data_IF_466855350348
#
_entry.id   IF_466855350348
#
_cell.length_a   1.000
_cell.length_b   1.000
_cell.length_c   1.000
_cell.angle_alpha   90.00
_cell.angle_beta   90.00
_cell.angle_gamma   90.00
#
_symmetry.space_group_name_H-M   'P 1'
#
loop_
_entity.id
_entity.type
_entity.pdbx_description
1 polymer ?
#
# COMPACT_ATOMS: atom_id res chain seq x y z
N UNK A 1 38.30 3.62 7.02
CA UNK A 1 38.11 3.90 8.85
C UNK A 1 37.66 5.11 8.81
N UNK A 2 36.86 5.88 9.87
CA UNK A 2 36.97 7.30 10.60
C UNK A 2 37.64 6.97 11.89
N UNK A 3 38.30 7.94 12.43
CA UNK A 3 38.97 8.21 13.31
C UNK A 3 38.11 7.44 14.34
N UNK A 4 37.07 8.01 14.58
CA UNK A 4 35.99 7.50 15.80
C UNK A 4 35.38 6.53 15.93
N UNK A 5 35.42 5.57 15.06
CA UNK A 5 35.51 4.15 14.71
C UNK A 5 36.72 3.47 15.46
N UNK A 6 37.57 3.57 14.96
CA UNK A 6 39.12 3.18 15.21
C UNK A 6 39.20 3.37 16.59
N UNK A 7 39.07 4.77 17.87
CA UNK A 7 39.25 4.84 19.01
C UNK A 7 37.92 4.32 20.09
N UNK A 8 36.63 4.17 19.22
CA UNK A 8 35.51 3.04 19.88
C UNK A 8 35.91 2.10 19.57
N UNK A 9 36.56 1.31 19.06
CA UNK A 9 37.24 -0.02 18.65
C UNK A 9 38.48 -0.81 20.11
N UNK A 10 39.29 0.32 19.86
CA UNK A 10 40.11 0.75 20.69
C UNK A 10 39.75 0.45 22.65
N UNK A 11 38.34 1.08 22.82
CA UNK A 11 37.88 1.51 24.12
C UNK A 11 37.11 0.06 24.48
N UNK A 12 36.19 -0.66 23.69
CA UNK A 12 35.88 -1.66 23.06
C UNK A 12 36.65 -2.99 23.71
N UNK A 13 38.07 -2.89 23.27
CA UNK A 13 38.52 -4.15 23.40
C UNK A 13 39.37 -3.88 24.80
N UNK A 14 39.82 -2.72 25.05
CA UNK A 14 39.98 -2.43 26.58
C UNK A 14 38.64 -2.61 27.48
N UNK A 15 37.99 -2.51 27.45
CA UNK A 15 36.09 -2.67 28.67
C UNK A 15 36.49 -4.46 28.35
N UNK A 16 36.57 -5.01 27.13
CA UNK A 16 36.25 -6.51 27.15
C UNK A 16 37.43 -6.97 28.15
N UNK A 17 38.34 -6.80 28.32
CA UNK A 17 39.61 -7.51 28.58
C UNK A 17 39.29 -7.09 30.15
N UNK A 18 39.00 -5.61 30.53
CA UNK A 18 38.85 -5.60 31.98
C UNK A 18 37.24 -5.99 32.79
N UNK A 19 36.62 -6.60 31.91
CA UNK A 19 35.00 -7.20 32.22
C UNK A 19 35.94 -8.80 32.69
N UNK A 20 36.75 -9.73 31.71
CA UNK A 20 37.38 -10.59 31.55
C UNK A 20 37.97 -10.96 32.50
N UNK A 21 38.57 -10.03 33.39
CA UNK A 21 39.63 -10.00 34.43
C UNK A 21 38.56 -9.80 35.40
N UNK A 22 37.68 -9.26 35.22
CA UNK A 22 36.65 -9.30 36.42
C UNK A 22 35.82 -10.45 36.57
N UNK A 23 35.20 -11.30 35.58
CA UNK A 23 34.57 -12.70 35.66
C UNK A 23 35.77 -13.97 35.89
N UNK A 24 36.99 -13.71 35.78
CA UNK A 24 37.99 -14.64 36.62
C UNK A 24 38.15 -14.53 37.83
N UNK A 25 38.13 -13.06 38.39
CA UNK A 25 38.48 -12.70 40.19
C UNK A 25 36.88 -13.10 40.28
N UNK A 26 35.91 -13.53 39.88
CA UNK A 26 34.33 -14.26 40.46
C UNK A 26 33.64 -12.70 41.21
N UNK A 27 33.76 -11.40 40.46
CA UNK A 27 33.73 -10.17 41.06
C UNK A 27 32.40 -9.62 40.06
N UNK A 28 31.71 -10.12 40.48
CA UNK A 28 29.99 -10.09 39.93
C UNK A 28 29.95 -8.60 39.49
N UNK A 29 30.46 -7.87 40.45
CA UNK A 29 29.78 -6.20 40.92
C UNK A 29 30.61 -5.32 39.60
N UNK A 30 32.02 -5.82 40.23
CA UNK A 30 32.98 -5.36 38.60
C UNK A 30 32.47 -5.64 37.57
N UNK A 31 31.85 -7.07 36.97
CA UNK A 31 31.74 -7.18 35.77
C UNK A 31 29.98 -6.21 35.45
N UNK A 32 29.32 -6.34 36.29
CA UNK A 32 27.90 -5.82 35.51
C UNK A 32 28.11 -4.09 35.28
N UNK A 33 29.20 -3.06 36.09
CA UNK A 33 29.56 -1.86 35.74
C UNK A 33 29.97 -1.97 34.57
N UNK A 34 31.18 -3.10 34.17
CA UNK A 34 32.01 -3.06 32.62
C UNK A 34 30.80 -3.87 31.84
N UNK A 35 29.76 -4.36 31.83
CA UNK A 35 28.65 -4.74 30.83
C UNK A 35 27.74 -2.86 30.62
N UNK A 36 27.56 -2.67 32.13
CA UNK A 36 26.97 -1.40 31.56
C UNK A 36 27.98 -0.29 30.43
N UNK A 37 29.17 -0.24 31.16
CA UNK A 37 30.02 0.47 30.08
C UNK A 37 30.42 0.29 28.50
N UNK A 38 30.09 -1.09 28.20
CA UNK A 38 30.31 -2.01 27.11
C UNK A 38 29.26 -1.62 26.00
N UNK A 39 28.06 -1.55 26.64
CA UNK A 39 27.03 -1.53 26.07
C UNK A 39 26.59 -0.14 25.70
N UNK A 40 26.73 1.30 26.82
CA UNK A 40 26.80 3.02 26.86
C UNK A 40 27.24 3.15 25.50
N UNK A 41 29.14 2.59 25.71
CA UNK A 41 29.70 2.83 23.99
C UNK A 41 29.16 1.94 23.17
N UNK A 42 28.42 1.50 22.93
CA UNK A 42 27.78 0.61 21.65
C UNK A 42 28.58 -1.21 21.44
N UNK A 43 28.98 -1.54 22.14
CA UNK A 43 30.19 -2.04 21.69
C UNK A 43 29.35 -3.61 21.34
N UNK A 44 28.18 -3.42 21.49
CA UNK A 44 27.40 -4.97 21.66
C UNK A 44 26.39 -4.59 20.14
N UNK A 45 26.80 -3.63 19.41
CA UNK A 45 26.25 -2.98 17.96
C UNK A 45 27.17 -3.73 16.65
N UNK A 46 27.00 -4.74 16.31
CA UNK A 46 27.73 -5.75 15.15
C UNK A 46 28.48 -4.81 14.18
N UNK A 47 27.14 -3.96 13.76
CA UNK A 47 27.03 -3.11 12.42
C UNK A 47 27.95 -1.82 12.56
N UNK A 48 28.55 -1.31 13.88
CA UNK A 48 28.78 -0.50 14.12
C UNK A 48 30.76 -0.84 14.52
N UNK A 49 30.59 -1.80 15.27
CA UNK A 49 32.24 -2.20 15.64
C UNK A 49 32.67 -3.34 15.25
N UNK A 50 32.20 -4.00 14.37
CA UNK A 50 32.55 -5.63 13.73
C UNK A 50 31.35 -7.12 14.71
N UNK A 51 31.66 -7.95 14.09
CA UNK A 51 31.00 -9.14 14.69
C UNK A 51 31.89 -9.81 15.78
N UNK A 52 32.92 -9.78 15.53
CA UNK A 52 33.99 -10.14 16.80
C UNK A 52 33.82 -9.69 18.06
N UNK A 53 34.19 -8.10 18.25
CA UNK A 53 33.72 -7.41 19.19
C UNK A 53 32.80 -7.61 20.03
N UNK A 54 31.42 -7.77 18.93
CA UNK A 54 30.31 -7.70 19.56
C UNK A 54 29.91 -8.84 19.75
N UNK A 55 30.56 -9.50 19.47
CA UNK A 55 30.48 -11.59 19.88
C UNK A 55 30.88 -11.60 21.52
N UNK A 56 32.22 -10.96 21.53
CA UNK A 56 32.92 -10.92 22.59
C UNK A 56 31.95 -10.55 24.22
N UNK A 57 31.26 -9.06 23.63
CA UNK A 57 30.05 -8.85 24.59
C UNK A 57 29.14 -9.68 25.02
N UNK A 58 28.63 -10.64 23.99
CA UNK A 58 27.40 -11.47 24.10
C UNK A 58 28.40 -12.75 25.12
N UNK A 59 29.70 -12.93 24.66
CA UNK A 59 30.75 -14.09 26.04
C UNK A 59 30.47 -13.72 27.41
N UNK A 60 31.00 -12.21 27.65
CA UNK A 60 30.57 -11.83 28.96
C UNK A 60 29.69 -11.62 29.55
N UNK A 61 28.07 -11.49 28.60
CA UNK A 61 26.98 -11.61 29.29
C UNK A 61 26.48 -12.42 29.65
N UNK A 62 26.95 -14.14 28.71
CA UNK A 62 26.29 -14.88 28.80
C UNK A 62 27.09 -15.98 30.25
N UNK A 63 28.64 -15.54 30.48
CA UNK A 63 29.07 -15.95 31.82
C UNK A 63 29.06 -15.61 32.76
N UNK A 64 28.37 -14.24 33.16
CA UNK A 64 28.11 -13.32 33.87
C UNK A 64 26.57 -14.22 34.15
N UNK A 65 25.48 -14.42 32.94
CA UNK A 65 24.49 -14.72 33.51
C UNK A 65 24.71 -16.47 34.32
N UNK A 66 25.31 -17.23 33.77
CA UNK A 66 25.64 -18.80 34.50
C UNK A 66 26.05 -18.64 35.44
N UNK A 67 26.67 -17.80 35.65
CA UNK A 67 27.62 -17.76 37.24
C UNK A 67 26.40 -16.77 38.25
N UNK A 68 25.54 -16.10 37.83
CA UNK A 68 24.90 -15.18 38.65
C UNK A 68 23.65 -15.98 39.53
N UNK A 69 23.27 -14.96 40.95
CA UNK A 69 22.60 -15.87 41.23
C UNK A 69 21.02 -14.89 40.71
N UNK A 70 19.38 -15.06 41.60
CA UNK A 70 18.70 -14.81 41.50
C UNK A 70 18.81 -12.83 40.92
N UNK A 71 19.48 -12.14 41.75
CA UNK A 71 19.12 -10.73 42.16
C UNK A 71 20.08 -10.24 40.71
N UNK A 72 21.53 -10.78 40.89
CA UNK A 72 22.49 -10.46 39.62
C UNK A 72 21.69 -10.50 38.25
N UNK A 73 21.11 -11.52 38.12
CA UNK A 73 20.56 -11.71 37.13
C UNK A 73 19.12 -10.58 36.32
N UNK A 74 18.25 -10.25 37.62
CA UNK A 74 17.37 -8.89 37.82
C UNK A 74 18.02 -7.85 37.12
N UNK A 75 19.66 -7.43 37.97
CA UNK A 75 20.06 -6.37 37.70
C UNK A 75 20.99 -6.17 36.54
N UNK A 76 21.22 -7.69 35.69
CA UNK A 76 22.01 -7.59 34.59
C UNK A 76 20.49 -6.92 33.28
N UNK A 77 19.34 -7.85 33.87
CA UNK A 77 18.37 -7.65 32.77
C UNK A 77 17.95 -6.05 32.74
N UNK A 78 17.91 -5.20 33.95
CA UNK A 78 17.52 -4.06 34.08
C UNK A 78 18.59 -3.39 33.39
N UNK A 79 19.75 -3.47 33.78
CA UNK A 79 20.69 -2.79 32.61
C UNK A 79 20.37 -2.76 31.46
N UNK A 80 20.48 -3.69 30.78
CA UNK A 80 20.20 -4.26 29.40
C UNK A 80 18.97 -3.65 28.74
N UNK A 81 18.16 -3.69 29.72
CA UNK A 81 16.71 -2.68 29.02
C UNK A 81 16.53 -1.23 29.19
N UNK A 82 17.31 -0.68 30.35
CA UNK A 82 17.47 1.00 30.82
C UNK A 82 18.51 1.48 29.06
N UNK A 83 19.43 0.30 28.71
CA UNK A 83 19.87 0.79 27.93
C UNK A 83 19.26 0.63 26.38
N UNK A 84 18.17 0.19 26.33
CA UNK A 84 17.60 -0.20 25.22
C UNK A 84 17.73 -1.26 24.01
N UNK A 85 18.62 -2.33 24.99
CA UNK A 85 19.55 -3.55 24.26
C UNK A 85 18.25 -4.31 23.34
N UNK A 86 17.77 -4.48 22.18
CA UNK A 86 17.01 -5.82 21.69
C UNK A 86 16.63 -6.84 22.53
N UNK A 87 15.62 -7.43 22.57
CA UNK A 87 14.89 -8.49 23.38
C UNK A 87 15.74 -9.71 22.32
N UNK A 88 15.84 -9.51 21.26
CA UNK A 88 16.28 -10.59 20.36
C UNK A 88 17.86 -10.56 21.05
N UNK A 89 18.11 -9.56 20.71
CA UNK A 89 19.70 -9.59 21.18
C UNK A 89 20.10 -10.14 22.72
N UNK A 90 19.32 -9.85 23.22
CA UNK A 90 19.30 -10.38 25.35
C UNK A 90 18.91 -12.01 25.14
N UNK A 91 18.27 -12.31 24.23
CA UNK A 91 17.88 -14.01 24.40
C UNK A 91 18.86 -14.62 23.57
N UNK A 92 19.86 -14.36 22.41
CA UNK A 92 20.62 -14.71 21.74
C UNK A 92 21.98 -14.35 22.69
N UNK A 93 22.44 -13.72 23.52
CA UNK A 93 23.37 -13.46 24.27
C UNK A 93 22.96 -14.37 25.50
N UNK A 94 22.19 -14.72 26.07
CA UNK A 94 21.69 -15.83 27.27
C UNK A 94 21.69 -17.16 26.99
N UNK A 95 21.66 -17.36 25.41
CA UNK A 95 21.38 -18.44 24.69
C UNK A 95 20.08 -19.41 25.56
N UNK A 96 18.63 -18.47 25.61
CA UNK A 96 17.47 -19.02 25.84
C UNK A 96 16.39 -19.05 24.92
N UNK A 97 15.45 -19.67 25.57
CA UNK A 97 14.66 -19.20 24.73
C UNK A 97 13.49 -18.26 24.89
N UNK A 98 12.53 -17.66 23.90
CA UNK A 98 11.88 -16.50 24.14
C UNK A 98 10.57 -17.03 24.89
N UNK A 99 9.93 -17.78 25.77
CA UNK A 99 9.07 -18.03 26.98
C UNK A 99 10.01 -17.78 28.35
N UNK A 100 10.88 -18.78 28.30
CA UNK A 100 12.33 -18.47 29.44
C UNK A 100 12.74 -16.68 29.60
N UNK A 101 13.05 -16.13 28.76
CA UNK A 101 12.91 -15.35 28.58
C UNK A 101 12.07 -14.32 29.29
N UNK A 102 10.95 -14.59 28.90
CA UNK A 102 10.19 -13.47 29.65
C UNK A 102 9.44 -13.72 31.02
N UNK A 103 9.56 -14.74 31.31
CA UNK A 103 9.61 -15.71 32.70
C UNK A 103 10.07 -15.02 33.66
N UNK A 104 12.01 -14.55 32.91
CA UNK A 104 12.39 -14.08 34.05
C UNK A 104 12.12 -12.54 33.78
N UNK A 105 11.65 -11.95 32.98
CA UNK A 105 11.14 -10.52 32.45
C UNK A 105 9.89 -10.24 34.11
N UNK A 106 9.30 -10.96 34.07
CA UNK A 106 7.81 -11.32 34.84
C UNK A 106 8.12 -11.26 36.35
N UNK A 107 9.08 -12.14 36.61
CA UNK A 107 10.13 -12.58 37.91
C UNK A 107 11.12 -11.25 38.31
N UNK A 108 11.74 -10.59 37.14
CA UNK A 108 12.58 -9.24 37.98
C UNK A 108 11.55 -8.15 37.49
N UNK A 109 10.19 -8.14 37.65
CA UNK A 109 9.06 -7.01 37.56
C UNK A 109 9.72 -6.18 36.34
N UNK A 110 9.98 -6.35 35.49
CA UNK A 110 10.46 -5.98 33.72
C UNK A 110 9.48 -5.57 32.99
N UNK A 111 8.91 -4.53 32.82
CA UNK A 111 8.28 -4.33 31.14
C UNK A 111 9.92 -3.91 30.29
N UNK A 112 9.43 -5.11 29.29
CA UNK A 112 10.82 -4.88 28.35
C UNK A 112 9.63 -4.56 26.98
N UNK A 113 9.51 -3.48 26.54
CA UNK A 113 8.84 -3.17 25.46
C UNK A 113 8.84 -4.01 24.56
N UNK A 114 7.79 -4.84 23.98
CA UNK A 114 7.46 -5.05 22.75
C UNK A 114 7.71 -4.24 21.74
N UNK A 115 8.10 -4.10 21.02
CA UNK A 115 8.52 -2.78 19.72
C UNK A 115 7.10 -3.00 19.47
N UNK A 116 6.85 -1.99 19.56
CA UNK A 116 5.42 -1.01 19.22
C UNK A 116 4.86 -1.42 18.03
N UNK A 117 3.92 -2.30 18.18
CA UNK A 117 3.41 -3.39 17.02
C UNK A 117 3.27 -1.48 15.70
N UNK A 118 3.50 -2.46 14.31
CA UNK A 118 3.79 -1.37 13.37
C UNK A 118 2.60 -0.50 13.31
N UNK A 119 1.23 -1.13 13.69
CA UNK A 119 -0.15 -0.32 13.21
C UNK A 119 -0.09 0.96 14.64
N UNK A 120 0.56 1.07 15.61
CA UNK A 120 0.88 1.70 16.12
C UNK A 120 1.81 2.64 15.93
N UNK A 121 2.74 2.23 15.50
CA UNK A 121 3.92 3.00 15.01
C UNK A 121 3.27 4.38 13.96
N UNK A 122 2.63 3.67 13.00
CA UNK A 122 1.74 4.44 12.27
C UNK A 122 0.51 5.27 12.17
N UNK A 123 -0.04 5.02 13.38
CA UNK A 123 -0.67 5.90 14.35
C UNK A 123 -0.07 6.98 14.84
N UNK A 124 1.11 6.96 15.10
CA UNK A 124 1.82 7.99 16.01
C UNK A 124 2.61 8.72 14.71
N UNK A 125 2.90 8.63 13.79
CA UNK A 125 3.42 9.40 12.44
C UNK A 125 2.32 10.08 11.68
N UNK A 126 1.29 9.33 11.73
CA UNK A 126 0.10 10.07 11.14
C UNK A 126 -0.70 11.24 12.60
N UNK A 127 -0.50 11.04 13.49
CA UNK A 127 -0.81 11.94 14.35
C UNK A 127 0.13 13.24 14.03
N UNK A 128 1.59 12.57 14.51
CA UNK A 128 2.57 13.66 14.71
C UNK A 128 2.34 14.68 12.49
N UNK A 129 1.94 13.66 11.91
CA UNK A 129 2.01 14.60 10.43
C UNK A 129 0.37 15.56 10.52
N UNK A 130 -0.83 15.04 11.01
CA UNK A 130 -1.44 16.01 11.00
C UNK A 130 -1.37 17.34 12.14
N UNK A 131 -0.67 17.02 13.40
CA UNK A 131 -0.43 17.69 15.07
C UNK A 131 0.62 18.74 14.21
N UNK A 132 1.42 18.13 13.82
CA UNK A 132 2.74 18.88 12.97
C UNK A 132 3.07 19.72 11.90
N UNK A 133 2.45 19.16 10.58
CA UNK A 133 2.48 19.51 9.38
C UNK A 133 1.12 20.16 8.96
N UNK A 134 0.17 19.61 9.64
CA UNK A 134 -1.39 20.37 9.35
C UNK A 134 -1.61 19.20 7.79
N UNK A 135 -0.81 18.13 8.00
CA UNK A 135 -0.83 17.00 6.71
C UNK A 135 -2.25 16.47 6.79
N UNK A 136 -3.67 16.36 6.31
CA UNK A 136 -4.62 15.50 6.41
C UNK A 136 -4.83 15.53 4.89
N UNK A 137 -5.78 14.52 4.77
CA UNK A 137 -6.52 14.09 3.25
C UNK A 137 -6.90 14.99 2.68
N UNK A 138 -7.23 16.48 2.76
CA UNK A 138 -7.25 17.33 1.92
C UNK A 138 -5.71 17.68 1.40
N UNK A 139 -4.75 18.50 2.26
CA UNK A 139 -3.54 18.59 1.87
C UNK A 139 -2.82 17.33 0.39
N UNK A 140 -2.97 16.30 1.60
CA UNK A 140 -2.96 14.83 0.19
C UNK A 140 -3.22 15.26 -0.91
N UNK A 141 -4.71 15.42 -1.45
CA UNK A 141 -5.65 15.76 -2.26
C UNK A 141 -4.88 17.09 -3.42
N UNK A 142 -4.48 18.46 -2.43
CA UNK A 142 -4.36 19.42 -3.17
C UNK A 142 -2.65 19.26 -4.07
N UNK A 143 -1.60 18.37 -2.79
CA UNK A 143 -0.43 18.18 -3.42
C UNK A 143 -0.66 17.15 -4.31
N UNK A 144 -1.16 16.13 -4.60
CA UNK A 144 -1.72 15.28 -5.87
C UNK A 144 -2.27 16.24 -6.84
N UNK A 145 -3.24 17.42 -6.80
CA UNK A 145 -3.54 17.81 -7.79
C UNK A 145 -2.34 18.91 -8.67
N UNK A 146 -1.62 19.38 -7.35
CA UNK A 146 -0.51 20.39 -7.63
C UNK A 146 0.67 19.12 -8.32
N UNK A 147 0.60 18.18 -7.95
CA UNK A 147 2.08 17.22 -9.08
C UNK A 147 1.38 16.96 -10.56
N UNK A 148 0.07 17.11 -10.65
CA UNK A 148 -0.65 16.45 -11.76
C UNK A 148 -0.86 18.33 -12.69
N UNK A 149 -0.69 19.39 -12.02
CA UNK A 149 -0.74 20.43 -12.83
C UNK A 149 -2.16 21.03 -13.05
N UNK A 150 -2.53 20.66 -11.74
CA UNK A 150 -3.59 21.62 -11.40
C UNK A 150 -3.77 22.41 -10.53
N UNK A 151 -4.19 23.69 -10.51
CA UNK A 151 -4.54 24.78 -9.61
C UNK A 151 -5.41 24.58 -9.00
N UNK A 152 -5.68 24.38 -7.86
CA UNK A 152 -6.79 24.15 -6.74
C UNK A 152 -7.94 25.31 -7.00
N UNK A 153 -7.19 26.14 -6.75
CA UNK A 153 -7.98 28.10 -6.64
C UNK A 153 -8.65 28.28 -7.63
N UNK A 154 -7.96 27.87 -9.32
CA UNK A 154 -8.64 28.12 -10.16
C UNK A 154 -9.55 27.39 -10.43
N UNK A 155 -10.09 26.43 -10.23
CA UNK A 155 -11.22 25.73 -10.08
C UNK A 155 -12.31 26.17 -8.90
N UNK A 156 -11.90 26.67 -7.53
CA UNK A 156 -12.68 26.76 -6.74
C UNK A 156 -13.59 28.38 -7.24
N UNK A 157 -12.98 29.09 -7.60
CA UNK A 157 -13.58 30.59 -8.73
C UNK A 157 -14.75 30.13 -8.76
N UNK A 158 -14.57 28.58 -10.04
CA UNK A 158 -16.41 28.53 -10.16
C UNK A 158 -16.67 27.25 -9.72
N UNK A 159 -16.55 27.78 -8.39
CA UNK A 159 -17.76 26.46 -6.97
C UNK A 159 -17.35 25.19 -7.93
N UNK A 160 -15.93 24.68 -8.27
CA UNK A 160 -15.34 23.19 -8.24
C UNK A 160 -14.90 22.94 -7.24
N UNK A 161 -14.68 21.89 -6.33
CA UNK A 161 -13.48 21.71 -5.17
C UNK A 161 -13.04 20.33 -6.08
N UNK A 162 -11.98 20.74 -6.23
CA UNK A 162 -11.17 19.46 -6.86
C UNK A 162 -10.91 18.32 -5.78
N UNK A 163 -10.81 18.31 -4.10
CA UNK A 163 -10.78 17.18 -3.84
C UNK A 163 -12.21 16.68 -3.08
N UNK A 164 -13.37 17.14 -3.97
CA UNK A 164 -14.55 16.62 -3.42
C UNK A 164 -14.91 15.20 -3.62
N UNK A 165 -13.50 14.42 -4.45
CA UNK A 165 -13.85 12.91 -4.57
C UNK A 165 -13.36 12.49 -3.67
N UNK A 166 -12.92 12.84 -2.36
CA UNK A 166 -12.76 12.41 -1.24
C UNK A 166 -14.27 12.16 -0.38
N UNK A 167 -15.32 13.07 -0.83
CA UNK A 167 -16.58 13.01 0.00
C UNK A 167 -17.20 11.62 -0.21
N UNK A 168 -17.68 10.94 0.50
CA UNK A 168 -18.61 10.05 0.62
C UNK A 168 -17.53 8.39 0.70
N UNK A 169 -16.36 9.02 0.87
CA UNK A 169 -15.01 7.54 0.18
C UNK A 169 -15.25 6.89 1.51
N UNK A 170 -15.50 6.95 2.45
CA UNK A 170 -15.68 6.54 3.88
C UNK A 170 -16.90 5.54 3.93
N UNK A 171 -18.05 5.93 2.92
CA UNK A 171 -19.16 5.11 2.77
C UNK A 171 -19.00 3.39 2.64
N UNK A 172 -17.77 3.76 1.96
CA UNK A 172 -17.49 2.52 0.50
C UNK A 172 -16.73 1.53 1.92
N UNK A 173 -16.53 1.57 3.10
CA UNK A 173 -15.60 0.62 4.10
C UNK A 173 -17.27 -0.46 3.78
N UNK A 174 -18.04 -0.48 3.30
CA UNK A 174 -19.10 -1.25 3.40
C UNK A 174 -18.68 -1.99 1.77
N UNK A 175 -18.32 -2.93 1.90
CA UNK A 175 -18.23 -4.01 0.31
C UNK A 175 -19.37 -4.48 -0.33
N UNK A 176 -20.41 -4.19 0.41
CA UNK A 176 -21.94 -4.06 -0.38
C UNK A 176 -22.45 -3.40 -0.84
N UNK A 177 -21.83 -2.04 -0.64
CA UNK A 177 -22.24 -0.72 -2.01
C UNK A 177 -21.99 -1.57 -2.99
N UNK A 178 -22.74 -1.57 -4.39
CA UNK A 178 -22.79 -1.65 -5.96
C UNK A 178 -21.37 -1.04 -6.10
N UNK A 179 -21.26 -0.08 -5.87
CA UNK A 179 -19.83 0.77 -5.99
C UNK A 179 -18.91 -0.83 -6.75
N UNK A 180 -18.40 -1.36 -5.61
CA UNK A 180 -16.94 -2.56 -5.43
C UNK A 180 -17.47 -3.37 -6.18
N UNK A 181 -18.96 -3.51 -7.10
CA UNK A 181 -19.11 -4.92 -8.11
C UNK A 181 -18.72 -3.78 -9.19
N UNK A 182 -18.71 -2.49 -9.49
CA UNK A 182 -18.64 -1.76 -10.51
C UNK A 182 -17.18 -1.61 -10.86
N UNK A 183 -16.50 -1.92 -9.49
CA UNK A 183 -14.98 -1.37 -9.82
C UNK A 183 -14.50 -2.95 -9.95
N UNK A 184 -14.86 -3.89 -9.41
CA UNK A 184 -14.55 -5.72 -9.81
C UNK A 184 -15.05 -6.10 -11.29
N UNK A 185 -15.55 -5.15 -11.98
CA UNK A 185 -16.18 -5.09 -13.65
C UNK A 185 -15.05 -4.68 -14.35
N UNK A 186 -14.45 -4.04 -13.70
CA UNK A 186 -13.55 -3.11 -13.93
C UNK A 186 -12.21 -3.17 -13.27
N UNK A 187 -11.21 -2.72 -13.07
CA UNK A 187 -9.87 -2.24 -12.55
C UNK A 187 -10.13 -3.56 -11.35
N UNK A 188 -10.74 -3.74 -10.58
CA UNK A 188 -10.43 -4.42 -8.98
C UNK A 188 -10.30 -6.39 -9.72
N UNK A 189 -9.72 -6.80 -9.17
CA UNK A 189 -9.22 -8.09 -9.27
C UNK A 189 -9.18 -8.83 -7.85
N UNK A 190 -10.45 -9.36 -7.46
CA UNK A 190 -10.70 -10.47 -6.47
C UNK A 190 -9.82 -11.41 -7.04
N UNK A 191 -8.85 -12.25 -5.85
CA UNK A 191 -8.97 -13.67 -5.82
C UNK A 191 -8.70 -14.50 -4.48
N UNK A 192 -9.36 -15.87 -4.77
CA UNK A 192 -10.09 -16.27 -3.47
C UNK A 192 -8.92 -17.34 -3.23
N UNK A 193 -8.68 -17.99 -2.27
CA UNK A 193 -7.40 -18.27 -1.64
C UNK A 193 -7.86 -19.54 -0.67
N UNK A 194 -6.71 -20.17 -0.10
CA UNK A 194 -7.01 -21.16 1.04
C UNK A 194 -7.67 -20.16 2.28
N UNK A 195 -8.82 -20.23 2.17
CA UNK A 195 -9.25 -19.05 3.38
C UNK A 195 -8.91 -17.93 3.74
N UNK A 196 -8.77 -17.19 2.31
CA UNK A 196 -8.73 -16.00 2.57
C UNK A 196 -9.65 -15.19 0.90
N UNK A 197 -9.83 -14.11 0.86
CA UNK A 197 -10.07 -13.23 -0.55
C UNK A 197 -9.19 -11.98 -0.70
N UNK A 198 -8.39 -12.22 -1.52
CA UNK A 198 -7.89 -10.91 -1.64
C UNK A 198 -8.28 -9.84 -2.95
N UNK A 199 -8.28 -8.71 -2.59
CA UNK A 199 -8.91 -7.66 -3.32
C UNK A 199 -7.38 -7.26 -3.71
N UNK A 200 -7.36 -6.63 -4.84
CA UNK A 200 -6.03 -6.33 -5.61
C UNK A 200 -6.35 -5.04 -6.32
N UNK A 201 -5.79 -3.98 -6.53
CA UNK A 201 -5.54 -2.87 -7.45
C UNK A 201 -4.49 -2.68 -7.98
N UNK A 202 -3.95 -2.42 -9.08
CA UNK A 202 -2.46 -2.76 -9.75
C UNK A 202 -2.17 -1.01 -10.70
N UNK A 203 -0.91 -0.22 -10.55
CA UNK A 203 -1.43 0.91 -11.36
C UNK A 203 0.15 1.53 -11.03
N UNK A 204 0.42 2.11 -12.72
CA UNK A 204 1.95 2.83 -12.81
C UNK A 204 1.30 4.55 -13.04
N UNK A 205 0.20 4.63 -12.54
CA UNK A 205 -0.57 6.44 -12.82
C UNK A 205 -0.31 7.04 -11.53
N UNK A 206 -0.29 8.07 -11.70
CA UNK A 206 0.01 9.51 -10.69
C UNK A 206 -1.08 9.23 -9.57
N UNK A 207 -2.24 9.45 -10.37
CA UNK A 207 -3.40 9.75 -9.62
C UNK A 207 -3.94 8.53 -9.04
N UNK A 208 -3.83 7.13 -9.98
CA UNK A 208 -4.52 5.79 -9.22
C UNK A 208 -3.41 5.52 -7.56
N UNK A 209 -1.92 5.71 -7.80
CA UNK A 209 -1.57 5.91 -7.03
C UNK A 209 -1.54 6.52 -5.50
N UNK A 210 -2.73 7.04 -5.36
CA UNK A 210 -2.89 7.42 -4.14
C UNK A 210 -4.53 7.50 -4.10
N UNK A 211 -5.52 7.51 -5.49
CA UNK A 211 -6.65 6.97 -5.26
C UNK A 211 -6.49 5.62 -4.46
N UNK A 212 -6.11 3.91 -5.58
CA UNK A 212 -5.99 3.21 -4.82
C UNK A 212 -5.84 2.92 -3.66
N UNK A 213 -4.69 3.46 -2.89
CA UNK A 213 -4.30 2.80 -1.35
C UNK A 213 -5.45 3.83 -0.45
N UNK A 214 -6.16 5.31 -1.09
CA UNK A 214 -7.24 5.85 0.12
C UNK A 214 -8.68 4.96 -0.44
N UNK A 215 -8.77 4.50 -1.21
CA UNK A 215 -10.04 3.07 -1.85
C UNK A 215 -9.84 2.22 -0.94
N UNK A 216 -8.76 1.24 -1.10
CA UNK A 216 -8.69 0.22 0.13
C UNK A 216 -8.71 0.26 1.63
N UNK A 217 -7.98 1.62 1.79
CA UNK A 217 -7.81 1.64 2.98
C UNK A 217 -9.70 2.09 4.06
N UNK A 218 -10.20 2.34 3.11
CA UNK A 218 -11.56 2.88 3.82
C UNK A 218 -12.17 0.79 4.41
N UNK A 219 -11.60 -0.23 3.48
CA UNK A 219 -12.26 -1.15 4.24
C UNK A 219 -10.83 -1.89 5.41
N UNK A 220 -9.91 -1.84 4.85
CA UNK A 220 -8.38 -2.19 5.53
C UNK A 220 -7.15 -1.39 5.43
N UNK A 221 -6.29 -1.62 6.43
CA UNK A 221 -4.81 -1.06 5.83
C UNK A 221 -4.08 -1.83 4.79
N UNK A 222 -4.18 -1.25 3.42
CA UNK A 222 -3.40 -2.29 2.13
C UNK A 222 -1.74 -2.36 2.71
N UNK A 223 -1.90 -2.94 1.92
CA UNK A 223 -0.14 -3.99 1.43
C UNK A 223 0.27 -3.05 0.66
N UNK A 224 1.30 -2.98 0.14
CA UNK A 224 1.43 -2.56 -1.59
C UNK A 224 2.89 -3.22 -1.79
N UNK A 225 2.68 -3.25 -2.98
CA UNK A 225 4.07 -4.44 -3.36
C UNK A 225 4.19 -3.28 -4.51
N UNK A 226 6.00 -2.84 -4.15
CA UNK A 226 6.43 -2.04 -5.98
C UNK A 226 7.50 -3.24 -6.03
N UNK A 227 6.77 -3.05 -7.83
CA UNK A 227 7.56 -4.26 -8.82
C UNK A 227 7.96 -3.50 -10.03
N UNK A 228 8.75 -4.12 -10.91
CA UNK A 228 8.94 -3.60 -12.36
C UNK A 228 7.63 -4.00 -12.81
N UNK A 229 7.01 -3.37 -13.57
CA UNK A 229 6.25 -3.98 -14.49
C UNK A 229 6.43 -4.73 -15.44
N UNK A 230 5.47 -6.13 -15.74
CA UNK A 230 5.95 -7.03 -16.62
C UNK A 230 5.85 -6.34 -18.24
N UNK A 231 5.38 -5.80 -18.38
CA UNK A 231 5.15 -4.91 -19.84
C UNK A 231 5.16 -3.65 -19.98
N UNK A 232 6.91 -3.23 -19.81
CA UNK A 232 7.15 -1.67 -19.89
C UNK A 232 6.58 -1.50 -21.43
N UNK A 233 6.47 -2.52 -22.32
CA UNK A 233 7.02 -2.14 -23.74
C UNK A 233 6.02 -1.75 -24.51
N UNK A 234 4.77 -0.93 -23.89
CA UNK A 234 3.37 -0.46 -24.31
C UNK A 234 4.04 1.10 -25.03
N UNK A 235 4.55 2.18 -24.07
CA UNK A 235 4.99 3.21 -24.80
C UNK A 235 6.15 3.60 -25.31
N UNK A 236 6.81 4.20 -26.35
CA UNK A 236 8.40 4.18 -27.43
C UNK A 236 8.91 4.72 -26.08
N UNK A 237 8.67 5.69 -25.32
CA UNK A 237 9.60 6.39 -24.28
C UNK A 237 9.52 5.83 -23.03
N UNK A 238 8.94 4.49 -22.72
CA UNK A 238 9.06 3.88 -21.40
C UNK A 238 9.86 2.91 -21.08
N UNK A 239 11.12 2.94 -20.79
CA UNK A 239 12.09 2.28 -21.23
C UNK A 239 12.22 1.06 -19.71
N UNK A 240 11.46 1.47 -18.45
CA UNK A 240 11.17 0.72 -17.12
C UNK A 240 10.23 1.74 -16.44
N UNK A 241 8.73 0.58 -16.41
CA UNK A 241 7.84 1.08 -15.46
C UNK A 241 7.57 0.90 -14.73
N UNK A 242 7.65 1.14 -13.19
CA UNK A 242 7.38 1.28 -11.89
C UNK A 242 6.03 1.01 -11.72
N UNK A 243 5.47 -0.12 -10.98
CA UNK A 243 4.22 -0.26 -11.16
C UNK A 243 3.94 -0.75 -9.17
N UNK A 244 3.11 0.10 -8.79
CA UNK A 244 2.44 -0.22 -7.67
C UNK A 244 0.87 -1.12 -7.40
N UNK A 245 1.39 -2.17 -6.58
CA UNK A 245 0.28 -3.01 -6.42
C UNK A 245 -0.19 -3.29 -4.90
N UNK A 246 -1.29 -2.64 -5.04
CA UNK A 246 -2.25 -2.41 -3.53
C UNK A 246 -3.20 -3.76 -3.25
N UNK A 247 -2.89 -4.40 -2.21
CA UNK A 247 -4.08 -5.16 -1.97
C UNK A 247 -4.25 -5.56 -0.55
N UNK A 248 -5.35 -5.80 0.07
CA UNK A 248 -6.06 -6.23 1.56
C UNK A 248 -6.59 -8.08 1.41
N UNK A 249 -6.47 -7.96 2.46
CA UNK A 249 -6.65 -9.98 2.58
C UNK A 249 -8.08 -9.64 3.56
N UNK A 250 -9.38 -10.29 2.62
CA UNK A 250 -10.55 -10.73 3.79
C UNK A 250 -10.74 -11.98 4.58
N UNK A 251 -11.12 -12.01 5.16
CA UNK A 251 -11.96 -13.24 6.02
C UNK A 251 -12.97 -13.98 4.56
N UNK A 252 -12.97 -15.60 4.80
CA UNK A 252 -13.66 -16.42 3.78
C UNK A 252 -15.01 -16.11 3.42
N UNK A 253 -15.94 -14.83 3.81
CA UNK A 253 -17.52 -14.77 3.17
C UNK A 253 -17.49 -13.28 3.76
N UNK A 254 -16.26 -12.45 3.80
CA UNK A 254 -16.07 -10.71 3.27
C UNK A 254 -16.73 -10.30 2.52
N UNK A 255 -16.11 -10.71 1.37
CA UNK A 255 -16.66 -10.37 0.30
C UNK A 255 -18.08 -10.95 -0.06
N UNK A 256 -19.15 -9.64 -0.59
CA UNK A 256 -20.37 -10.07 -0.48
C UNK A 256 -20.83 -10.49 -2.34
N UNK A 257 -20.10 -10.52 -3.40
CA UNK A 257 -19.98 -10.52 -4.44
C UNK A 257 -19.55 -11.76 -5.47
N UNK A 258 -20.12 -11.90 -6.16
CA UNK A 258 -19.68 -13.26 -7.20
C UNK A 258 -18.06 -12.68 -7.72
N UNK A 259 -17.65 -13.96 -7.45
CA UNK A 259 -16.07 -13.81 -8.23
C UNK A 259 -15.85 -13.95 -9.50
N UNK A 260 -16.97 -14.80 -10.14
CA UNK A 260 -16.93 -14.65 -11.25
C UNK A 260 -18.24 -14.80 -12.12
N UNK A 261 -18.45 -13.73 -13.20
CA UNK A 261 -19.40 -12.74 -13.28
C UNK A 261 -20.30 -14.05 -14.64
N UNK A 262 -21.00 -14.41 -15.15
CA UNK A 262 -21.48 -14.23 -16.70
C UNK A 262 -22.58 -13.02 -16.86
N UNK A 263 -23.29 -13.24 -18.24
CA UNK A 263 -23.90 -12.17 -18.97
C UNK A 263 -24.70 -12.77 -17.84
N UNK A 264 -25.70 -13.17 -17.44
CA UNK A 264 -27.09 -13.52 -17.18
C UNK A 264 -26.62 -13.47 -15.62
N UNK A 265 -25.41 -13.61 -14.67
CA UNK A 265 -25.51 -13.35 -13.36
C UNK A 265 -25.36 -11.80 -13.39
N UNK A 266 -24.31 -10.95 -13.90
CA UNK A 266 -24.23 -9.23 -13.93
C UNK A 266 -25.90 -8.88 -14.25
N UNK A 267 -26.82 -9.59 -15.40
CA UNK A 267 -27.79 -8.76 -15.61
C UNK A 267 -28.95 -8.89 -14.17
N UNK A 268 -28.82 -10.38 -13.76
CA UNK A 268 -29.86 -10.53 -12.69
C UNK A 268 -28.92 -9.50 -11.33
N UNK A 269 -28.14 -9.22 -10.89
CA UNK A 269 -27.88 -8.46 -10.58
C UNK A 269 -27.64 -6.66 -10.59
N UNK A 270 -27.49 -6.20 -11.68
CA UNK A 270 -28.04 -4.94 -12.24
C UNK A 270 -29.76 -4.82 -12.18
N UNK A 271 -30.48 -5.67 -12.26
CA UNK A 271 -31.72 -5.46 -12.39
C UNK A 271 -32.64 -5.44 -10.85
N UNK A 272 -31.51 -6.03 -9.65
CA UNK A 272 -31.84 -5.95 -8.71
C UNK A 272 -31.60 -4.79 -8.00
N UNK A 273 -30.70 -3.86 -9.01
CA UNK A 273 -30.43 -2.26 -7.94
C UNK A 273 -31.59 -1.57 -8.15
N UNK A 274 -31.73 -0.72 -7.05
CA UNK A 274 -32.79 0.56 -7.30
C UNK A 274 -31.99 1.66 -8.36
N UNK A 275 -32.37 2.71 -8.76
CA UNK A 275 -31.25 3.66 -9.88
C UNK A 275 -30.35 4.13 -9.31
N UNK A 276 -30.57 4.42 -8.15
CA UNK A 276 -29.41 4.81 -7.16
C UNK A 276 -28.53 3.78 -7.08
N UNK A 277 -28.38 2.77 -6.62
CA UNK A 277 -27.39 2.00 -6.46
C UNK A 277 -26.93 1.16 -8.06
N UNK A 278 -27.57 1.08 -9.12
CA UNK A 278 -27.23 1.18 -10.39
C UNK A 278 -25.96 1.98 -10.97
N UNK A 279 -26.51 3.53 -10.59
CA UNK A 279 -25.45 4.58 -10.45
C UNK A 279 -24.42 4.77 -9.79
N UNK A 280 -24.24 4.42 -8.61
CA UNK A 280 -22.75 4.12 -7.72
C UNK A 280 -22.30 2.74 -8.33
N UNK A 281 -23.06 1.94 -9.28
CA UNK A 281 -22.06 0.33 -9.59
C UNK A 281 -21.81 1.16 -10.87
N UNK A 282 -21.94 2.19 -11.83
CA UNK A 282 -21.59 2.81 -13.12
C UNK A 282 -20.18 3.59 -12.61
N UNK A 283 -20.27 4.31 -11.50
CA UNK A 283 -19.41 5.53 -11.23
C UNK A 283 -18.07 4.35 -10.91
N UNK A 284 -18.46 3.02 -10.25
CA UNK A 284 -17.45 2.09 -9.82
C UNK A 284 -16.35 1.69 -11.27
N UNK A 285 -17.36 0.91 -12.47
CA UNK A 285 -17.24 0.92 -13.36
C UNK A 285 -16.33 2.23 -14.00
N UNK A 286 -16.69 3.27 -13.81
CA UNK A 286 -15.68 4.68 -14.72
C UNK A 286 -14.67 4.83 -13.64
N UNK A 287 -14.88 4.36 -12.50
CA UNK A 287 -13.32 4.57 -11.81
C UNK A 287 -12.04 3.96 -11.74
N UNK A 288 -12.66 2.58 -12.44
CA UNK A 288 -11.60 1.98 -12.88
C UNK A 288 -11.52 1.90 -14.38
N UNK A 289 -12.13 1.42 -15.62
CA UNK A 289 -11.87 1.30 -17.05
C UNK A 289 -12.23 2.61 -17.84
N UNK A 290 -12.98 3.30 -17.00
CA UNK A 290 -14.14 4.51 -17.60
C UNK A 290 -13.33 5.87 -18.19
N UNK A 291 -13.25 6.92 -18.89
CA UNK A 291 -12.72 8.07 -19.46
C UNK A 291 -14.18 8.85 -19.39
N UNK A 292 -13.43 10.31 -18.49
CA UNK A 292 -14.13 11.27 -18.90
C UNK A 292 -13.26 12.22 -19.88
N UNK A 293 -13.91 12.77 -21.12
CA UNK A 293 -13.58 13.80 -21.52
C UNK A 293 -13.98 14.65 -22.67
N UNK A 294 -13.19 15.50 -23.54
CA UNK A 294 -13.89 16.52 -24.02
C UNK A 294 -13.40 16.77 -25.61
N UNK A 295 -14.07 16.65 -26.70
CA UNK A 295 -13.05 17.11 -28.01
C UNK A 295 -14.12 18.39 -28.46
N UNK A 296 -15.08 17.70 -28.96
CA UNK A 296 -16.47 18.44 -29.86
C UNK A 296 -17.21 19.18 -28.37
N UNK A 297 -18.05 18.00 -28.12
CA UNK A 297 -18.77 18.01 -26.54
C UNK A 297 -17.91 17.23 -25.45
N UNK A 298 -18.90 16.76 -24.33
CA UNK A 298 -18.61 16.02 -22.86
C UNK A 298 -18.64 14.61 -23.66
N UNK A 299 -17.84 14.01 -23.43
CA UNK A 299 -18.07 12.40 -23.91
C UNK A 299 -17.87 11.43 -22.32
N UNK A 300 -17.94 9.97 -22.25
CA UNK A 300 -17.74 9.13 -21.25
C UNK A 300 -17.60 8.13 -22.10
N UNK A 301 -16.68 7.12 -21.91
CA UNK A 301 -16.56 6.05 -22.19
C UNK A 301 -15.77 4.96 -21.17
N UNK A 302 -16.46 3.84 -21.51
CA UNK A 302 -16.46 2.32 -20.73
C UNK A 302 -15.95 1.69 -21.57
N UNK A 303 -13.90 1.11 -21.40
CA UNK A 303 -13.30 0.42 -22.15
C UNK A 303 -13.16 -1.21 -21.92
N UNK A 304 -13.54 -1.96 -22.51
CA UNK A 304 -12.46 -3.68 -22.56
C UNK A 304 -11.80 -3.61 -23.43
N UNK A 305 -10.87 -4.70 -23.16
CA UNK A 305 -10.00 -4.79 -23.99
C UNK A 305 -10.76 -6.47 -24.65
N UNK A 306 -10.37 -6.34 -26.11
CA UNK A 306 -11.42 -6.89 -27.08
C UNK A 306 -10.62 -8.95 -26.43
N UNK A 307 -9.60 -9.08 -26.46
CA UNK A 307 -9.45 -10.73 -25.73
C UNK A 307 -9.83 -10.73 -24.78
N UNK A 308 -10.18 -10.20 -23.94
CA UNK A 308 -11.02 -10.44 -22.48
C UNK A 308 -12.24 -10.57 -22.21
N UNK A 309 -12.17 -11.26 -21.15
CA UNK A 309 -13.37 -12.12 -20.80
C UNK A 309 -14.38 -11.19 -20.16
N UNK A 310 -13.54 -10.23 -19.94
CA UNK A 310 -15.07 -8.94 -19.36
C UNK A 310 -15.83 -7.80 -21.02
N UNK A 311 -15.78 -7.88 -22.25
CA UNK A 311 -15.83 -7.53 -23.14
C UNK A 311 -17.86 -7.45 -22.96
N UNK A 312 -18.52 -8.56 -22.68
CA UNK A 312 -20.01 -8.49 -22.31
C UNK A 312 -20.07 -7.70 -21.40
N UNK A 313 -19.39 -6.75 -20.68
CA UNK A 313 -20.08 -5.99 -19.64
C UNK A 313 -20.37 -5.00 -20.54
N UNK A 314 -20.05 -4.53 -21.56
CA UNK A 314 -20.60 -3.17 -22.35
C UNK A 314 -22.02 -3.03 -23.16
N UNK A 315 -22.02 -4.93 -23.50
CA UNK A 315 -23.31 -4.66 -23.79
C UNK A 315 -24.62 -4.81 -22.75
N UNK A 316 -24.31 -5.47 -21.89
CA UNK A 316 -25.10 -5.46 -20.49
C UNK A 316 -25.33 -3.82 -20.15
N UNK A 317 -24.52 -2.80 -20.40
CA UNK A 317 -24.28 -1.97 -19.84
C UNK A 317 -25.51 -1.04 -20.92
N UNK A 318 -25.29 -1.00 -21.93
CA UNK A 318 -25.43 -0.55 -22.98
C UNK A 318 -27.11 -0.56 -22.78
N UNK A 319 -27.07 -1.85 -22.51
CA UNK A 319 -28.73 -2.12 -22.49
C UNK A 319 -29.69 -1.55 -21.50
N UNK A 320 -28.97 -1.96 -20.16
CA UNK A 320 -29.22 -1.35 -19.13
C UNK A 320 -29.65 0.13 -18.91
N UNK A 321 -28.54 0.35 -18.90
CA UNK A 321 -28.25 2.53 -18.92
C UNK A 321 -29.56 2.64 -19.85
N UNK A 322 -29.57 1.67 -21.00
CA UNK A 322 -31.29 2.76 -22.26
C UNK A 322 -32.14 2.26 -21.46
N UNK A 323 -32.38 1.29 -20.77
CA UNK A 323 -33.58 0.64 -20.15
C UNK A 323 -34.02 1.91 -19.22
N UNK A 324 -33.40 1.69 -18.09
CA UNK A 324 -33.68 2.54 -16.80
C UNK A 324 -33.65 3.62 -16.81
N UNK A 325 -32.40 4.79 -17.42
CA UNK A 325 -31.76 6.32 -17.44
C UNK A 325 -32.50 6.56 -18.73
N UNK A 326 -33.08 5.56 -19.88
CA UNK A 326 -33.31 6.84 -21.22
C UNK A 326 -32.14 7.14 -21.40
N UNK A 327 -30.88 6.63 -21.38
CA UNK A 327 -29.71 7.01 -22.15
C UNK A 327 -29.07 6.15 -23.09
N UNK A 328 -28.80 6.90 -23.76
CA UNK A 328 -28.65 5.75 -25.13
C UNK A 328 -26.79 6.37 -25.48
N UNK A 329 -25.95 5.28 -25.37
CA UNK A 329 -24.71 5.00 -26.06
C UNK A 329 -23.99 3.74 -26.75
N UNK A 330 -23.42 4.25 -27.61
CA UNK A 330 -23.04 3.59 -28.79
C UNK A 330 -21.83 2.58 -28.67
N UNK A 331 -21.28 1.29 -29.33
CA UNK A 331 -20.22 0.82 -29.05
C UNK A 331 -19.34 0.86 -30.11
N UNK A 332 -18.16 1.45 -29.54
CA UNK A 332 -17.61 1.60 -30.73
C UNK A 332 -16.06 0.52 -30.43
N UNK A 333 -15.69 0.13 -31.40
CA UNK A 333 -14.80 -0.87 -32.07
C UNK A 333 -13.19 -0.22 -32.85
N UNK A 334 -12.10 -0.19 -31.81
CA UNK A 334 -10.70 0.31 -32.08
C UNK A 334 -9.93 -0.69 -32.15
N UNK A 335 -8.53 -0.70 -32.22
CA UNK A 335 -7.79 -1.79 -32.75
C UNK A 335 -7.59 -3.04 -31.49
N UNK A 336 -7.52 -2.39 -30.25
CA UNK A 336 -7.11 -3.35 -28.99
C UNK A 336 -8.13 -3.13 -28.39
N UNK A 337 -9.36 -2.18 -28.36
CA UNK A 337 -10.16 -2.17 -27.15
C UNK A 337 -11.33 -2.34 -27.90
N UNK A 338 -12.55 -2.48 -27.06
CA UNK A 338 -13.62 -2.01 -27.50
C UNK A 338 -14.33 -1.52 -26.26
N UNK A 339 -15.53 0.23 -26.85
CA UNK A 339 -15.72 0.70 -25.90
C UNK A 339 -17.31 1.20 -25.81
N UNK A 340 -18.07 0.82 -24.99
CA UNK A 340 -19.16 1.97 -25.17
C UNK A 340 -19.42 3.33 -24.66
N UNK A 341 -19.51 4.34 -25.28
CA UNK A 341 -19.66 5.48 -25.43
C UNK A 341 -20.74 6.48 -25.37
N UNK A 342 -20.73 7.45 -24.28
CA UNK A 342 -22.08 8.15 -24.12
C UNK A 342 -21.38 9.48 -24.99
N UNK A 343 -22.17 10.28 -26.02
CA UNK A 343 -21.91 11.80 -26.60
C UNK A 343 -22.31 12.34 -25.92
N UNK A 344 -22.23 14.05 -25.91
CA UNK A 344 -23.37 15.43 -25.66
C UNK A 344 -24.37 15.35 -24.70
N UNK A 345 -25.62 15.32 -24.85
CA UNK A 345 -26.22 15.20 -24.03
C UNK A 345 -26.94 14.03 -23.50
N UNK A 346 -26.21 12.81 -23.43
CA UNK A 346 -25.68 11.52 -23.25
C UNK A 346 -25.32 11.49 -21.72
N UNK A 347 -23.85 12.13 -22.01
CA UNK A 347 -22.87 12.37 -21.60
C UNK A 347 -23.18 13.05 -20.23
N UNK A 348 -23.86 14.70 -20.49
CA UNK A 348 -24.20 15.38 -19.16
C UNK A 348 -25.17 14.23 -18.21
N UNK A 349 -26.32 14.12 -19.34
CA UNK A 349 -27.80 12.93 -18.43
C UNK A 349 -26.85 12.08 -17.24
N UNK A 350 -25.87 11.40 -18.30
CA UNK A 350 -25.17 10.28 -17.34
C UNK A 350 -24.46 10.60 -15.97
N UNK A 351 -23.68 11.67 -16.49
CA UNK A 351 -22.75 12.13 -15.53
C UNK A 351 -23.17 13.50 -13.66
N UNK A 352 -24.06 13.48 -14.79
CA UNK A 352 -25.33 14.12 -13.54
C UNK A 352 -25.71 13.13 -12.40
N UNK A 353 -26.65 11.52 -13.15
CA UNK A 353 -27.12 10.61 -11.92
C UNK A 353 -25.39 10.34 -11.22
N UNK A 354 -24.67 10.05 -12.09
CA UNK A 354 -23.16 9.23 -11.01
C UNK A 354 -22.16 9.99 -10.15
N UNK A 355 -22.43 11.70 -10.71
CA UNK A 355 -21.34 12.39 -10.21
C UNK A 355 -20.93 12.18 -8.53
N UNK A 356 -22.02 12.08 -7.92
CA UNK A 356 -21.60 11.69 -6.26
C UNK A 356 -21.02 10.72 -5.68
N UNK A 357 -21.25 9.61 -7.03
CA UNK A 357 -20.21 8.00 -6.80
C UNK A 357 -18.94 8.25 -7.44
N UNK A 358 -18.71 9.40 -7.99
CA UNK A 358 -17.54 9.62 -8.87
C UNK A 358 -16.18 10.11 -7.79
N UNK A 359 -15.48 8.88 -7.33
CA UNK A 359 -14.62 9.42 -6.48
C UNK A 359 -12.86 8.75 -7.12
N UNK A 360 -12.80 8.58 -8.40
CA UNK A 360 -11.45 8.56 -9.22
C UNK A 360 -11.25 10.19 -9.59
N UNK A 361 -9.82 11.08 -8.89
CA UNK A 361 -9.26 12.15 -8.80
C UNK A 361 -9.82 13.18 -9.89
N UNK A 362 -9.40 12.25 -11.09
CA UNK A 362 -9.01 13.22 -12.29
C UNK A 362 -10.82 13.37 -13.18
N UNK A 363 -11.41 11.85 -12.65
CA UNK A 363 -12.65 11.57 -13.70
C UNK A 363 -13.79 12.40 -12.99
N UNK A 364 -13.71 12.52 -11.37
CA UNK A 364 -14.41 13.18 -11.03
C UNK A 364 -14.51 15.32 -11.14
N UNK A 365 -12.98 15.52 -10.93
CA UNK A 365 -13.09 17.13 -11.73
C UNK A 365 -13.38 17.26 -12.96
N UNK A 366 -13.22 16.43 -14.01
CA UNK A 366 -13.52 16.47 -15.26
C UNK A 366 -14.94 17.15 -15.59
N UNK A 367 -15.60 15.64 -14.80
CA UNK A 367 -17.25 15.30 -14.83
C UNK A 367 -17.94 16.54 -14.01
N UNK A 368 -17.74 17.36 -13.07
CA UNK A 368 -17.86 18.62 -12.31
C UNK A 368 -17.57 19.67 -13.79
N UNK A 369 -16.44 19.76 -14.15
CA UNK A 369 -16.23 20.90 -14.88
C UNK A 369 -17.08 20.98 -15.92
N UNK A 370 -17.80 19.77 -16.71
CA UNK A 370 -18.35 19.35 -17.78
C UNK A 370 -19.86 20.18 -17.16
N UNK A 371 -20.29 19.17 -16.17
CA UNK A 371 -21.49 19.68 -15.52
C UNK A 371 -21.71 21.86 -15.63
N UNK A 372 -20.10 22.29 -14.55
CA UNK A 372 -20.26 23.84 -15.14
C UNK A 372 -20.16 24.40 -16.06
N UNK A 373 -19.74 24.07 -17.17
CA UNK A 373 -19.90 24.40 -18.41
C UNK A 373 -21.47 24.14 -19.23
N UNK A 374 -21.74 23.46 -19.39
CA UNK A 374 -23.55 22.97 -18.89
C UNK A 374 -24.23 23.53 -18.88
N UNK A 375 -24.21 24.07 -17.16
CA UNK A 375 -24.93 24.94 -16.37
C UNK A 375 -24.87 26.47 -16.73
N UNK A 376 -23.96 26.38 -17.78
CA UNK A 376 -23.21 28.14 -18.08
C UNK A 376 -22.62 28.67 -16.58
N UNK A 377 -21.75 28.12 -15.43
CA UNK A 377 -21.21 28.49 -14.76
C UNK A 377 -19.89 28.79 -14.62
N UNK A 378 -19.44 28.45 -16.00
CA UNK A 378 -18.18 28.84 -16.97
C UNK A 378 -17.89 29.13 -18.25
N UNK A 379 -17.50 30.21 -18.66
CA UNK A 379 -17.29 30.60 -19.89
C UNK A 379 -16.75 29.55 -20.84
N UNK A 380 -17.23 28.84 -22.18
CA UNK A 380 -16.24 27.95 -22.68
C UNK A 380 -14.63 28.21 -22.61
N UNK A 381 -14.23 29.71 -22.86
CA UNK A 381 -13.04 29.79 -23.14
C UNK A 381 -11.79 29.42 -21.76
N UNK A 382 -12.78 29.71 -20.68
CA UNK A 382 -12.25 29.07 -18.87
C UNK A 382 -12.66 27.36 -18.95
N UNK A 383 -13.41 27.47 -19.24
CA UNK A 383 -13.41 25.78 -19.56
C UNK A 383 -12.33 25.06 -20.03
N UNK A 384 -12.16 25.73 -21.28
CA UNK A 384 -10.99 25.15 -22.06
C UNK A 384 -9.72 25.54 -21.71
N UNK A 385 -9.73 26.21 -20.65
CA UNK A 385 -8.05 26.18 -20.23
C UNK A 385 -7.97 25.49 -19.29
N UNK A 386 -8.62 25.11 -18.14
CA UNK A 386 -9.05 24.63 -17.39
C UNK A 386 -9.08 22.97 -17.31
N UNK A 387 -9.80 22.24 -18.76
CA UNK A 387 -9.54 21.02 -19.37
C UNK A 387 -8.18 20.90 -19.64
N UNK A 388 -7.53 21.82 -19.98
CA UNK A 388 -6.45 21.23 -20.82
C UNK A 388 -5.04 20.66 -19.85
N UNK A 389 -5.46 21.35 -18.51
CA UNK A 389 -4.30 20.73 -17.83
C UNK A 389 -4.73 19.48 -17.18
N UNK A 390 -5.85 19.18 -17.52
CA UNK A 390 -6.33 17.46 -17.29
C UNK A 390 -5.90 16.49 -17.89
N UNK A 391 -5.17 16.81 -19.46
CA UNK A 391 -5.66 15.88 -20.59
C UNK A 391 -4.11 15.23 -20.29
N UNK A 392 -4.17 14.27 -20.48
CA UNK A 392 -2.47 13.17 -21.20
C UNK A 392 -1.86 14.16 -22.40
N UNK A 393 -0.67 13.78 -22.09
CA UNK A 393 0.39 14.40 -23.31
C UNK A 393 0.84 13.36 -23.70
N UNK A 394 0.68 13.28 -25.45
CA UNK A 394 -0.02 11.76 -26.21
C UNK A 394 1.90 12.63 -27.26
N UNK A 395 2.31 11.25 -26.82
CA UNK A 395 3.37 10.71 -27.52
C UNK A 395 4.78 11.48 -26.72
N UNK A 396 4.78 11.93 -25.50
CA UNK A 396 5.73 12.40 -24.93
C UNK A 396 5.56 12.41 -23.46
N UNK A 397 6.87 12.03 -22.50
CA UNK A 397 6.03 12.27 -21.47
C UNK A 397 5.49 12.87 -20.62
N UNK A 398 4.31 12.17 -20.02
CA UNK A 398 3.33 12.87 -19.29
C UNK A 398 3.41 12.30 -17.70
N UNK A 399 3.66 13.51 -16.86
CA UNK A 399 3.49 13.11 -15.21
C UNK A 399 2.63 12.27 -14.80
N UNK A 400 1.44 12.79 -15.34
CA UNK A 400 0.48 11.47 -14.90
C UNK A 400 0.41 10.01 -15.31
N UNK A 401 1.50 9.42 -16.02
CA UNK A 401 1.82 8.29 -16.52
C UNK A 401 3.44 8.27 -16.21
N UNK A 402 3.05 6.48 -15.57
CA UNK A 402 4.25 6.15 -15.29
C UNK A 402 5.31 6.32 -13.79
N UNK A 403 4.54 7.58 -13.40
CA UNK A 403 4.88 8.13 -11.97
C UNK A 403 4.04 8.00 -10.75
N UNK A 404 3.56 6.36 -10.99
CA UNK A 404 2.95 6.15 -9.39
C UNK A 404 4.08 5.93 -8.43
N UNK A 405 5.11 5.70 -8.38
CA UNK A 405 6.04 5.93 -7.04
C UNK A 405 6.53 7.52 -6.54
N UNK A 406 6.06 8.01 -7.68
CA UNK A 406 7.28 9.18 -7.40
C UNK A 406 5.67 10.46 -7.00
N UNK A 407 4.46 10.28 -6.85
CA UNK A 407 2.88 10.41 -6.70
C UNK A 407 2.89 10.08 -5.32
N UNK A 408 3.17 8.75 -5.18
CA UNK A 408 2.64 8.27 -3.53
C UNK A 408 3.85 9.04 -2.68
N UNK A 409 5.49 9.01 -3.45
CA UNK A 409 6.00 9.61 -2.61
C UNK A 409 6.24 11.16 -2.44
N UNK A 410 5.42 11.97 -2.96
CA UNK A 410 4.85 12.89 -2.99
C UNK A 410 3.69 13.63 -1.85
N UNK A 411 2.64 12.84 -2.23
CA UNK A 411 1.02 13.13 -1.99
C UNK A 411 0.89 12.22 -0.62
N UNK A 412 1.95 10.90 -0.39
CA UNK A 412 1.79 10.00 1.01
C UNK A 412 2.34 11.02 2.43
N UNK A 413 1.36 11.16 3.09
CA UNK A 413 2.18 10.83 4.45
C UNK A 413 2.73 9.76 4.63
N UNK A 414 4.24 9.75 5.03
CA UNK A 414 5.01 8.52 4.71
C UNK A 414 4.83 7.89 6.02
N UNK A 415 3.92 6.73 5.86
CA UNK A 415 4.04 5.70 6.66
C UNK A 415 4.90 3.60 6.02
N UNK A 416 4.27 3.58 5.05
CA UNK A 416 4.45 2.48 4.30
C UNK A 416 5.88 2.28 3.91
N UNK A 417 6.70 1.49 4.93
CA UNK A 417 8.23 1.06 4.41
C UNK A 417 7.92 -0.39 4.27
N UNK A 418 8.07 -0.74 3.26
CA UNK A 418 8.29 -2.21 2.68
C UNK A 418 9.81 -2.85 3.46
N UNK A 419 9.66 -4.18 4.14
CA UNK A 419 10.83 -5.14 3.39
C UNK A 419 11.48 -5.82 5.02
N UNK A 420 11.49 -7.17 5.59
CA UNK A 420 12.07 -7.39 6.17
C UNK A 420 11.66 -9.11 6.49
N UNK A 421 11.62 -9.84 5.72
CA UNK A 421 11.56 -11.36 5.53
C UNK A 421 10.78 -12.22 6.83
N UNK A 422 10.19 -13.09 6.07
CA UNK A 422 9.54 -14.65 6.88
C UNK A 422 10.13 -15.09 7.72
N UNK A 423 10.18 -15.85 8.92
CA UNK A 423 9.89 -17.11 8.75
C UNK A 423 8.94 -17.31 9.88
N UNK A 424 8.18 -17.87 9.34
CA UNK A 424 6.76 -18.65 10.27
C UNK A 424 7.13 -19.85 11.47
N UNK A 425 7.25 -20.23 12.03
CA UNK A 425 7.92 -20.94 13.24
C UNK A 425 6.53 -22.14 13.39
N UNK A 426 6.32 -22.71 12.14
CA UNK A 426 5.54 -23.62 12.36
C UNK A 426 5.38 -24.66 11.06
N UNK A 427 6.48 -25.14 10.89
CA UNK A 427 6.44 -26.75 10.07
C UNK A 427 7.76 -27.47 11.24
N UNK A 428 6.49 -28.29 11.73
CA UNK A 428 7.22 -29.75 11.81
C UNK A 428 8.07 -30.33 11.62
N UNK A 429 9.61 -31.05 11.64
CA UNK A 429 9.90 -32.20 10.89
C UNK A 429 9.58 -33.65 11.40
N UNK A 430 9.73 -33.94 10.27
CA UNK A 430 10.32 -35.21 9.84
C UNK A 430 9.04 -36.18 8.76
N UNK A 431 10.13 -37.40 8.40
CA UNK A 431 11.15 -37.63 7.87
C UNK A 431 11.37 -38.13 6.21
N UNK A 432 12.80 -38.14 5.80
CA UNK A 432 13.41 -38.57 4.69
C UNK A 432 12.84 -40.28 4.24
N UNK A 433 12.41 -39.83 2.89
CA UNK A 433 12.68 -41.15 2.10
C UNK A 433 13.41 -40.66 0.43
N UNK A 434 14.84 -41.28 0.78
CA UNK A 434 15.63 -41.69 -0.40
C UNK A 434 15.02 -42.16 -2.04
N UNK A 435 14.84 -41.73 -3.34
CA UNK A 435 14.70 -42.04 -4.17
C UNK A 435 15.89 -41.50 -5.31
N UNK A 436 16.80 -42.43 -5.96
CA UNK A 436 17.74 -42.19 -6.57
C UNK A 436 17.92 -41.17 -7.98
N UNK A 437 18.74 -40.50 -8.78
CA UNK A 437 18.93 -39.82 -9.89
C UNK A 437 19.16 -41.25 -10.88
N UNK A 438 18.47 -40.49 -12.02
CA UNK A 438 18.58 -41.59 -13.07
C UNK A 438 19.34 -40.05 -14.07
N UNK A 439 20.54 -40.51 -14.82
CA UNK A 439 21.34 -40.01 -15.67
C UNK A 439 20.95 -40.42 -17.32
N UNK A 440 20.98 -39.35 -18.18
CA UNK A 440 21.33 -39.51 -19.51
C UNK A 440 21.76 -40.73 -19.97
N UNK A 441 20.60 -40.85 -21.05
CA UNK A 441 21.43 -41.63 -22.42
C UNK A 441 20.31 -41.55 -23.31
N UNK A 442 20.36 -40.64 -24.69
CA UNK A 442 21.03 -41.25 -26.18
C UNK A 442 20.14 -42.79 -26.97
N UNK A 443 19.09 -42.07 -27.18
CA UNK A 443 19.00 -42.03 -28.97
C UNK A 443 18.41 -43.54 -29.77
N UNK A 444 17.76 -42.87 -30.80
CA UNK A 444 17.52 -44.31 -31.96
C UNK A 444 15.92 -44.83 -32.06
N UNK A 445 15.02 -44.79 -32.81
CA UNK A 445 15.00 -44.43 -34.59
C UNK A 445 13.54 -43.76 -34.36
#
# INVERSE_FOLDING_TARGET
MTTDRKNRLKECTRLIEEAMKCLENNDKQCVLRKIEELIRVECHNGRLIGKEIADGVREIVHELWLRSDYESRCRLLRILRDFNVSKRWVRDALHTDARTLNTWFVRCGIDWENRMVRSNVVKVIEGLLREKFDWNEIRMCEELMQFIGVNVDAFRKYGIEPCSWLEGLESLSDLRRPYWLGLRTSDLTVRKGNGETELVLATTNAIDAVFFVKLLSTVKVPNLNIRWAKNAKKAKYVHKSIELKYYIDLGIDEWPWLTELSTDELKRALDGFSDEELAEFIAGEIDGDGTVWYEKSASVKIAACKACPKRFILDVLKEVIAERFGIVGDIHHYETDDALVFHSKSAVKLLRRIIKYIHHPLRRLRAELFLALYDGRISREEFERLYDVTKYEIGGPDVKRNNALEALTRAAPQTHTHGGLGTDPTKEKHPTRLIKPLTHRLGII
#
